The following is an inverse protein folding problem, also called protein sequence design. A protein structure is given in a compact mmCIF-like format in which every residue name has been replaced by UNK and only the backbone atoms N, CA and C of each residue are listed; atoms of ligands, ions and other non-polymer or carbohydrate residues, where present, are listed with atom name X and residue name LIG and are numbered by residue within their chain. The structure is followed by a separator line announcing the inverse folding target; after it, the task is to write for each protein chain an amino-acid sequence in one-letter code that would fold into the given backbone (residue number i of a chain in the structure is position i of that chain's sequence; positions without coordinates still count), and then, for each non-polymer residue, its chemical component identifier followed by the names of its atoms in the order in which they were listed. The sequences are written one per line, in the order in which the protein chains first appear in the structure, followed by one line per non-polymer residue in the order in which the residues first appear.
data_IF_576212059869
#
_entry.id   IF_576212059869
#
_cell.length_a   1.000
_cell.length_b   1.000
_cell.length_c   1.000
_cell.angle_alpha   90.00
_cell.angle_beta   90.00
_cell.angle_gamma   90.00
#
_symmetry.space_group_name_H-M   'P 1'
#
loop_
_entity.id
_entity.type
_entity.pdbx_description
1 polymer ?
#
# COMPACT_ATOMS: atom_id res chain seq x y z
N UNK A 1 -7.87 27.90 -9.12
CA UNK A 1 -8.15 27.98 -8.05
C UNK A 1 -7.78 26.49 -6.84
N UNK A 2 -7.38 27.20 -5.58
CA UNK A 2 -6.35 26.12 -4.95
C UNK A 2 -7.61 25.59 -4.35
N UNK A 3 -7.89 23.96 -4.37
CA UNK A 3 -8.26 22.98 -3.23
C UNK A 3 -7.16 22.98 -2.16
N UNK A 4 -7.67 23.44 -1.42
CA UNK A 4 -7.25 23.07 0.29
C UNK A 4 -7.14 21.85 0.84
N UNK A 5 -6.50 20.63 0.97
CA UNK A 5 -6.22 19.03 1.25
C UNK A 5 -6.63 19.14 2.33
N UNK A 6 -8.45 19.42 2.54
CA UNK A 6 -9.23 18.79 4.15
C UNK A 6 -9.18 17.19 3.83
N UNK A 7 -8.32 16.51 3.21
CA UNK A 7 -8.69 15.21 3.42
C UNK A 7 -7.26 14.49 4.02
N UNK A 8 -6.35 14.73 4.61
CA UNK A 8 -5.03 14.42 4.92
C UNK A 8 -5.76 13.71 6.64
N UNK A 9 -5.27 12.22 6.92
CA UNK A 9 -5.01 11.72 7.84
C UNK A 9 -4.44 12.75 9.14
N UNK A 10 -4.57 13.49 9.98
CA UNK A 10 -3.66 14.33 10.50
C UNK A 10 -3.24 13.36 11.37
N UNK A 11 -1.95 12.76 11.31
CA UNK A 11 -0.98 12.05 12.43
C UNK A 11 -0.35 13.34 13.20
N UNK A 12 -0.31 13.17 14.62
CA UNK A 12 -0.28 14.00 15.58
C UNK A 12 1.54 13.94 14.92
N UNK A 13 1.86 15.20 15.25
CA UNK A 13 3.27 15.73 14.68
C UNK A 13 4.47 14.76 15.03
N UNK A 14 5.40 13.89 14.18
CA UNK A 14 6.42 13.35 13.74
C UNK A 14 7.52 12.92 15.34
N UNK A 15 7.19 12.64 16.24
CA UNK A 15 7.77 12.13 17.45
C UNK A 15 7.98 11.45 18.60
N UNK A 16 6.40 9.90 18.04
CA UNK A 16 5.97 9.83 18.96
C UNK A 16 5.73 8.66 18.13
N UNK A 17 6.70 7.69 19.14
CA UNK A 17 6.85 5.64 18.77
C UNK A 17 4.91 5.49 18.41
N UNK A 18 4.75 5.03 17.13
CA UNK A 18 3.66 4.07 17.09
C UNK A 18 3.75 3.54 16.04
N UNK A 19 4.80 2.36 16.27
CA UNK A 19 4.98 0.91 15.35
C UNK A 19 5.04 -0.40 16.75
N UNK A 20 4.42 -0.26 17.67
CA UNK A 20 4.27 -1.17 18.64
C UNK A 20 3.27 -1.69 19.24
N UNK A 21 2.60 -2.91 18.92
CA UNK A 21 0.88 -3.24 19.22
C UNK A 21 0.14 -3.22 18.31
N UNK A 22 -0.09 -4.16 17.34
CA UNK A 22 -1.46 -4.95 17.00
C UNK A 22 -1.36 -6.22 16.45
N UNK A 23 -2.39 -6.96 16.97
CA UNK A 23 -2.40 -7.96 17.01
C UNK A 23 -3.11 -8.16 15.26
N UNK A 24 -2.41 -9.66 14.44
CA UNK A 24 -2.81 -10.24 13.42
C UNK A 24 -4.07 -9.87 12.65
N UNK A 25 -4.48 -9.01 11.98
CA UNK A 25 -5.58 -9.43 11.11
C UNK A 25 -5.83 -10.62 10.10
N UNK A 26 -6.35 -11.58 10.15
CA UNK A 26 -6.26 -12.59 9.41
C UNK A 26 -6.46 -12.36 8.23
N UNK A 27 -5.55 -12.76 7.13
CA UNK A 27 -6.10 -12.72 6.02
C UNK A 27 -6.26 -14.08 4.84
N UNK A 28 -7.44 -14.27 4.38
CA UNK A 28 -7.98 -14.86 3.68
C UNK A 28 -7.25 -15.97 2.56
N UNK A 29 -7.17 -17.19 1.91
CA UNK A 29 -6.30 -17.86 1.59
C UNK A 29 -6.42 -17.79 0.20
N UNK A 30 -5.36 -17.45 -0.36
CA UNK A 30 -5.17 -17.33 -2.08
C UNK A 30 -3.69 -17.14 -2.89
N UNK A 31 -2.89 -16.65 -2.02
CA UNK A 31 -1.06 -16.16 -2.85
C UNK A 31 -0.47 -16.79 -1.79
N UNK A 32 0.20 -18.00 -3.30
CA UNK A 32 1.15 -18.88 -2.90
C UNK A 32 2.45 -18.36 -2.19
N UNK A 33 2.52 -18.66 -0.92
CA UNK A 33 3.45 -18.62 -0.27
C UNK A 33 5.16 -19.27 -0.46
N UNK A 34 5.93 -17.86 -0.72
CA UNK A 34 7.14 -19.39 -0.72
C UNK A 34 7.75 -19.42 0.36
N UNK A 35 8.07 -20.52 0.69
CA UNK A 35 8.67 -20.48 2.49
C UNK A 35 9.91 -20.21 2.28
N UNK A 36 9.95 -19.08 3.11
CA UNK A 36 11.12 -18.49 3.66
C UNK A 36 10.88 -18.60 5.53
N UNK A 37 11.72 -20.17 6.24
CA UNK A 37 11.78 -19.64 7.29
C UNK A 37 12.98 -18.86 7.97
N UNK A 38 12.29 -17.64 8.01
CA UNK A 38 13.30 -16.54 8.85
C UNK A 38 12.28 -16.74 10.53
N UNK A 39 12.99 -17.20 11.39
CA UNK A 39 13.05 -17.06 12.64
C UNK A 39 12.56 -15.62 13.07
N UNK A 40 12.17 -14.45 12.87
CA UNK A 40 12.19 -13.48 13.37
C UNK A 40 12.29 -13.18 15.04
N UNK A 41 13.20 -12.57 15.83
CA UNK A 41 12.95 -12.67 17.00
C UNK A 41 12.13 -11.14 17.20
N UNK A 42 11.06 -10.69 17.90
CA UNK A 42 10.40 -9.85 17.91
C UNK A 42 11.53 -8.54 18.67
N UNK A 43 12.06 -7.62 18.05
CA UNK A 43 13.09 -6.76 18.62
C UNK A 43 14.18 -6.55 17.59
N UNK A 44 14.72 -7.27 16.86
CA UNK A 44 15.84 -7.07 15.96
C UNK A 44 15.73 -5.74 14.29
N UNK A 45 16.14 -5.12 14.19
CA UNK A 45 16.24 -4.42 13.43
C UNK A 45 16.43 -4.47 12.11
N UNK A 46 15.67 -4.78 11.27
CA UNK A 46 16.00 -5.82 9.64
C UNK A 46 16.93 -4.58 8.81
N UNK A 47 17.79 -5.16 8.16
CA UNK A 47 18.63 -4.47 7.09
C UNK A 47 17.57 -4.27 5.97
N UNK A 48 18.17 -3.74 5.00
CA UNK A 48 16.99 -3.33 3.61
C UNK A 48 16.93 -4.81 2.44
N UNK A 49 17.83 -5.74 3.21
CA UNK A 49 17.74 -6.83 2.56
C UNK A 49 17.33 -7.91 3.12
N UNK A 50 17.16 -7.95 4.40
CA UNK A 50 16.15 -8.80 5.21
C UNK A 50 14.89 -8.37 4.85
N UNK A 51 14.63 -6.99 5.02
CA UNK A 51 12.73 -6.45 4.68
C UNK A 51 12.68 -7.25 3.69
N UNK A 52 13.42 -6.69 2.41
CA UNK A 52 13.10 -7.32 1.12
C UNK A 52 12.86 -8.99 1.09
N UNK A 53 13.38 -9.70 1.91
CA UNK A 53 13.65 -11.03 1.87
C UNK A 53 12.13 -11.75 2.56
N UNK A 54 12.04 -11.05 3.91
CA UNK A 54 11.08 -10.82 4.34
C UNK A 54 9.14 -10.48 3.98
N UNK A 55 9.41 -9.66 3.23
CA UNK A 55 7.93 -9.35 2.29
C UNK A 55 8.02 -9.52 1.07
N UNK A 56 8.67 -10.08 0.37
CA UNK A 56 8.76 -10.79 -0.71
C UNK A 56 9.10 -9.68 -2.24
N UNK A 57 9.81 -8.48 -1.86
CA UNK A 57 9.82 -7.32 -2.44
C UNK A 57 11.25 -7.32 -3.09
N UNK A 58 11.52 -6.15 -4.33
CA UNK A 58 12.75 -6.00 -4.53
C UNK A 58 13.54 -4.89 -3.90
N UNK A 59 14.63 -4.91 -3.57
CA UNK A 59 15.54 -3.83 -2.18
C UNK A 59 15.09 -2.66 -3.31
N UNK A 60 15.30 -2.23 -4.28
CA UNK A 60 14.53 -1.17 -5.14
C UNK A 60 13.58 -0.62 -5.06
N UNK A 61 12.01 -1.55 -4.52
CA UNK A 61 10.86 -1.75 -4.29
C UNK A 61 10.76 -0.53 -3.22
N UNK A 62 11.97 -1.19 -2.18
CA UNK A 62 12.24 -0.70 -0.81
C UNK A 62 12.53 0.94 -0.23
N UNK A 63 13.64 0.87 -1.32
CA UNK A 63 14.06 2.59 -1.44
C UNK A 63 12.97 3.48 -2.27
N UNK A 64 12.35 2.82 -3.50
CA UNK A 64 11.10 3.70 -3.87
C UNK A 64 10.26 3.94 -2.26
N UNK A 65 9.76 3.08 -1.99
CA UNK A 65 8.65 3.19 -1.22
C UNK A 65 9.34 4.61 0.41
N UNK A 66 10.51 4.35 1.07
CA UNK A 66 11.23 5.39 1.07
C UNK A 66 11.22 6.44 0.36
N UNK A 67 11.87 6.32 -0.53
CA UNK A 67 11.51 7.80 -1.22
C UNK A 67 10.24 8.86 -1.54
N UNK A 68 9.09 7.46 -1.66
CA UNK A 68 7.68 8.25 -1.63
C UNK A 68 7.10 8.31 -0.07
N UNK A 69 7.88 8.63 0.95
CA UNK A 69 7.67 8.60 2.11
C UNK A 69 6.39 7.55 2.53
N UNK A 70 6.34 6.53 2.04
CA UNK A 70 5.75 5.34 2.58
C UNK A 70 6.05 4.44 3.43
N UNK A 71 7.52 4.62 3.24
CA UNK A 71 8.41 3.89 4.91
C UNK A 71 9.27 5.20 5.03
N UNK A 72 9.73 4.59 6.61
CA UNK A 72 10.04 5.40 7.26
C UNK A 72 11.68 4.14 7.82
N UNK A 73 13.30 4.80 7.33
CA UNK A 73 14.25 3.47 7.97
C UNK A 73 14.85 4.72 9.25
N UNK A 74 15.54 4.21 10.17
CA UNK A 74 16.56 4.04 10.96
C UNK A 74 18.07 4.60 10.52
N UNK A 75 19.09 4.92 10.64
CA UNK A 75 20.28 4.44 10.17
C UNK A 75 21.07 4.37 11.20
N UNK A 76 21.95 3.77 11.20
CA UNK A 76 23.03 3.48 12.29
C UNK A 76 24.20 4.12 12.16
N UNK A 77 24.92 3.87 13.07
CA UNK A 77 26.13 5.20 13.05
C UNK A 77 26.76 5.05 11.90
N UNK A 78 27.13 3.59 11.22
CA UNK A 78 27.61 3.35 9.93
C UNK A 78 27.03 4.03 8.51
N UNK A 79 25.90 4.10 8.65
CA UNK A 79 25.09 5.03 8.12
C UNK A 79 24.11 4.16 6.72
N UNK A 80 23.51 2.48 7.90
CA UNK A 80 23.10 1.72 7.06
C UNK A 80 21.58 1.79 7.66
N UNK A 81 20.68 1.69 6.52
CA UNK A 81 19.47 2.00 6.86
C UNK A 81 19.09 0.39 7.94
N UNK A 82 18.18 0.90 8.18
CA UNK A 82 17.73 -0.31 9.45
C UNK A 82 15.81 0.12 9.25
N UNK A 83 15.36 -1.00 9.86
CA UNK A 83 13.68 -1.15 9.37
C UNK A 83 13.42 -1.83 10.85
N UNK A 84 12.27 -1.40 11.69
CA UNK A 84 11.40 -2.23 12.78
C UNK A 84 10.79 -3.63 11.58
N UNK A 85 10.68 -4.20 12.47
CA UNK A 85 10.46 -5.56 12.06
C UNK A 85 8.85 -5.77 11.43
N UNK A 86 7.92 -4.72 12.09
CA UNK A 86 6.49 -4.64 12.02
C UNK A 86 5.91 -4.09 10.46
N UNK A 87 7.62 -3.50 10.02
CA UNK A 87 7.76 -3.00 8.60
C UNK A 87 7.18 -4.04 7.40
N UNK A 88 7.52 -5.22 7.73
CA UNK A 88 7.28 -6.24 6.56
C UNK A 88 5.55 -5.94 6.44
N UNK A 89 4.86 -6.11 7.34
CA UNK A 89 3.11 -5.93 7.57
C UNK A 89 2.70 -4.52 6.71
N UNK A 90 3.37 -3.88 6.75
CA UNK A 90 3.22 -2.28 6.35
C UNK A 90 3.50 -2.74 4.78
N UNK A 91 5.08 -2.97 4.06
CA UNK A 91 5.48 -3.79 2.57
C UNK A 91 4.36 -4.31 2.26
N UNK A 92 3.74 -5.33 2.79
CA UNK A 92 2.28 -6.32 1.89
C UNK A 92 1.15 -5.42 1.81
N UNK A 93 0.81 -4.36 3.02
CA UNK A 93 -0.24 -3.59 2.81
C UNK A 93 0.32 -2.92 1.53
N UNK A 94 1.35 -1.99 1.77
CA UNK A 94 1.77 -0.86 0.38
C UNK A 94 1.66 -1.71 -0.89
N UNK A 95 1.71 -3.36 -1.21
CA UNK A 95 1.96 -4.11 -2.15
C UNK A 95 0.28 -4.26 -3.04
N UNK A 96 -0.40 -4.58 -1.56
CA UNK A 96 -1.82 -4.87 -1.74
C UNK A 96 -2.33 -3.59 -2.60
N UNK A 97 -2.32 -2.51 -2.01
CA UNK A 97 -3.27 -1.23 -2.60
C UNK A 97 -2.20 -0.68 -3.89
N UNK A 98 -1.16 -0.98 -4.20
CA UNK A 98 -0.87 -1.21 -5.71
C UNK A 98 -1.57 -1.75 -6.33
N UNK A 99 -0.95 -3.34 -5.89
CA UNK A 99 -1.99 -4.24 -6.64
C UNK A 99 -3.53 -3.28 -7.22
N UNK A 100 -4.03 -3.00 -6.09
CA UNK A 100 -5.64 -2.51 -6.19
C UNK A 100 -5.29 -1.62 -7.12
N UNK A 101 -4.39 -0.89 -7.80
CA UNK A 101 -4.16 0.21 -8.78
C UNK A 101 -3.91 1.79 -7.78
N UNK A 102 -3.78 1.63 -6.77
CA UNK A 102 -3.44 2.93 -6.06
C UNK A 102 -2.02 3.17 -6.24
N UNK A 103 -2.04 4.95 -6.67
CA UNK A 103 -0.63 5.27 -7.13
C UNK A 103 -0.14 5.57 -5.51
N UNK A 104 0.88 5.63 -5.16
CA UNK A 104 1.82 6.28 -3.82
C UNK A 104 1.24 7.38 -3.61
N UNK A 105 1.01 8.66 -4.53
CA UNK A 105 0.45 9.79 -3.69
C UNK A 105 -1.33 9.66 -3.33
N UNK A 106 -1.91 8.32 -3.71
CA UNK A 106 -3.04 8.15 -3.17
C UNK A 106 -3.22 7.17 -1.67
N UNK A 107 -1.78 6.21 -1.73
CA UNK A 107 -1.49 5.47 -0.56
C UNK A 107 -0.91 6.25 0.50
N UNK A 108 0.16 7.30 0.14
CA UNK A 108 0.83 7.80 1.36
C UNK A 108 -0.47 8.62 2.42
N UNK A 109 -1.79 9.51 1.90
CA UNK A 109 -2.17 10.42 2.97
C UNK A 109 -3.35 8.77 3.92
N UNK A 110 -3.33 7.55 3.46
CA UNK A 110 -4.49 7.01 3.93
C UNK A 110 -3.46 5.82 5.03
N UNK A 111 -2.54 5.23 4.32
CA UNK A 111 -1.30 4.11 5.02
C UNK A 111 -1.12 4.39 6.18
N UNK A 112 -1.38 5.69 7.30
CA UNK A 112 -1.13 5.32 8.66
C UNK A 112 -2.42 4.97 9.61
N UNK A 113 -4.00 5.12 8.66
CA UNK A 113 -5.20 4.88 9.04
C UNK A 113 -5.16 3.58 8.81
N UNK A 114 -4.89 3.22 8.48
CA UNK A 114 -4.77 1.27 7.74
C UNK A 114 -4.09 0.55 9.45
N UNK A 115 -2.94 1.27 9.54
CA UNK A 115 -1.87 0.48 10.04
C UNK A 115 -1.96 0.80 11.82
N UNK A 116 -2.77 1.86 12.17
CA UNK A 116 -3.42 2.81 13.61
C UNK A 116 -4.85 2.16 13.32
N UNK A 117 -5.05 1.65 14.51
CA UNK A 117 -6.68 1.10 14.90
C UNK A 117 -7.12 2.24 15.34
N UNK A 118 -6.32 3.42 16.60
CA UNK A 118 -7.17 4.41 17.00
C UNK A 118 -6.96 5.67 15.91
N UNK A 119 -6.14 5.76 14.92
CA UNK A 119 -6.47 6.50 14.10
C UNK A 119 -7.45 5.88 12.43
N UNK A 120 -7.93 4.70 13.10
CA UNK A 120 -9.16 4.34 12.47
C UNK A 120 -10.34 4.43 11.84
N UNK A 121 -10.20 6.07 11.48
CA UNK A 121 -11.32 7.16 11.14
C UNK A 121 -12.03 7.18 10.01
N UNK A 122 -13.35 7.27 9.93
CA UNK A 122 -14.76 7.33 9.25
C UNK A 122 -14.15 7.75 7.82
N UNK A 123 -13.32 8.35 8.08
CA UNK A 123 -12.64 9.60 6.86
C UNK A 123 -11.79 8.16 5.79
N UNK A 124 -11.08 7.26 6.13
CA UNK A 124 -10.25 6.61 5.99
C UNK A 124 -11.07 5.22 5.30
N UNK A 125 -12.32 4.95 5.30
CA UNK A 125 -13.22 4.20 4.90
C UNK A 125 -13.83 5.26 3.89
N UNK A 126 -14.26 6.08 3.87
CA UNK A 126 -14.71 7.49 3.01
C UNK A 126 -14.04 7.55 1.89
N UNK A 127 -12.42 7.78 2.19
CA UNK A 127 -11.29 7.95 1.11
C UNK A 127 -11.05 6.50 0.18
N UNK A 128 -11.61 5.13 0.58
CA UNK A 128 -11.55 4.08 0.13
C UNK A 128 -12.95 3.83 -0.51
N UNK A 129 -13.95 4.19 -0.28
CA UNK A 129 -15.15 4.16 -1.10
C UNK A 129 -14.96 5.46 -2.32
N UNK A 130 -14.35 6.27 -1.59
CA UNK A 130 -14.42 7.39 -3.39
C UNK A 130 -13.67 6.66 -4.12
N UNK A 131 -12.11 6.29 -3.99
CA UNK A 131 -11.75 5.98 -4.83
C UNK A 131 -12.31 4.22 -5.88
N UNK A 132 -12.85 3.70 -4.62
CA UNK A 132 -13.47 2.75 -5.40
C UNK A 132 -14.99 2.88 -6.46
N UNK A 133 -15.08 3.95 -5.84
CA UNK A 133 -16.32 4.32 -6.73
C UNK A 133 -15.54 4.79 -8.43
N UNK A 134 -14.68 5.64 -8.31
CA UNK A 134 -13.63 5.76 -9.14
C UNK A 134 -13.35 4.96 -10.17
N UNK A 135 -12.78 3.74 -9.63
CA UNK A 135 -12.60 2.45 -10.63
C UNK A 135 -13.84 2.11 -11.34
N UNK A 136 -14.86 2.30 -10.72
CA UNK A 136 -16.03 1.59 -10.81
C UNK A 136 -16.58 2.34 -12.00
N UNK A 137 -16.32 4.05 -11.83
CA UNK A 137 -16.73 4.78 -13.13
C UNK A 137 -15.84 3.94 -14.58
N UNK A 138 -14.35 3.77 -14.30
CA UNK A 138 -13.63 3.50 -15.37
C UNK A 138 -14.20 2.42 -16.13
N UNK A 139 -13.89 1.59 -15.16
CA UNK A 139 -14.59 0.28 -15.56
C UNK A 139 -15.66 0.00 -16.54
N UNK A 140 -16.83 0.80 -15.91
CA UNK A 140 -18.11 1.41 -16.66
C UNK A 140 -17.93 1.92 -18.37
N UNK A 141 -17.03 2.80 -17.80
CA UNK A 141 -16.55 3.57 -19.66
C UNK A 141 -15.46 2.25 -20.37
N UNK A 142 -14.70 1.55 -19.73
CA UNK A 142 -13.60 0.84 -20.65
C UNK A 142 -14.74 -0.59 -21.52
N UNK A 143 -15.51 -0.90 -20.48
CA UNK A 143 -16.44 -2.25 -20.55
C UNK A 143 -17.19 -1.15 -21.90
N UNK A 144 -18.02 -0.03 -22.00
CA UNK A 144 -19.02 0.33 -23.03
C UNK A 144 -17.99 0.73 -24.29
N UNK A 145 -16.97 1.19 -23.95
CA UNK A 145 -15.76 1.20 -25.52
C UNK A 145 -15.89 -0.54 -25.48
N UNK A 146 -15.34 -0.97 -24.97
CA UNK A 146 -15.98 -2.47 -25.95
C UNK A 146 -16.92 -2.58 -26.23
N UNK A 147 -17.70 -2.34 -26.05
CA UNK A 147 -19.23 -2.87 -26.30
C UNK A 147 -19.36 -2.65 -28.00
N UNK A 148 -18.96 -1.35 -28.00
CA UNK A 148 -19.08 -0.72 -29.40
C UNK A 148 -17.98 -0.52 -30.24
N UNK A 149 -16.88 -1.35 -29.84
CA UNK A 149 -15.87 -1.67 -31.23
C UNK A 149 -16.82 -2.82 -31.49
N UNK A 150 -17.01 -3.83 -30.41
CA UNK A 150 -17.65 -5.13 -30.96
C UNK A 150 -18.76 -4.83 -32.04
N UNK A 151 -19.75 -4.11 -31.81
CA UNK A 151 -21.11 -3.32 -32.12
C UNK A 151 -20.08 -2.95 -34.07
N UNK A 152 -18.80 -2.14 -33.83
CA UNK A 152 -18.66 -2.19 -35.30
C UNK A 152 -17.75 -3.21 -35.98
N UNK A 153 -16.87 -3.91 -35.24
CA UNK A 153 -16.09 -5.81 -36.06
C UNK A 153 -17.80 -6.06 -36.56
N UNK A 154 -18.70 -6.58 -35.92
CA UNK A 154 -19.73 -7.25 -35.77
C UNK A 154 -20.37 -6.72 -37.66
N UNK A 155 -20.67 -5.37 -37.51
CA UNK A 155 -20.93 -4.99 -38.97
C UNK A 155 -19.96 -4.84 -39.78
N UNK A 156 -18.76 -4.71 -39.75
CA UNK A 156 -18.06 -5.03 -40.33
C UNK A 156 -17.60 -6.55 -41.27
N UNK A 157 -17.34 -7.95 -40.00
CA UNK A 157 -17.36 -9.35 -40.10
C UNK A 157 -18.84 -9.76 -40.86
N UNK A 158 -19.33 -9.15 -40.99
CA UNK A 158 -20.85 -9.84 -41.79
C UNK A 158 -20.76 -9.48 -43.43
N UNK A 159 -19.68 -9.16 -43.92
CA UNK A 159 -20.04 -8.90 -45.36
C UNK A 159 -18.54 -10.45 -45.71
#
# INVERSE_FOLDING_TARGET
MQVQNENTCILPPKKARYWGNRGSIGYDEGMSAVDVDVKMSAGEMLSVGRLAEASGVSTRSIRYYEEQGLLESQRTHAGHRRFDPETVERVLLIQRLFSAGLSSREIEPVLPCMVDESARTSLLVDVLRDYRERLAQEIRKQRETVRILDEVIDEYDTV
#
